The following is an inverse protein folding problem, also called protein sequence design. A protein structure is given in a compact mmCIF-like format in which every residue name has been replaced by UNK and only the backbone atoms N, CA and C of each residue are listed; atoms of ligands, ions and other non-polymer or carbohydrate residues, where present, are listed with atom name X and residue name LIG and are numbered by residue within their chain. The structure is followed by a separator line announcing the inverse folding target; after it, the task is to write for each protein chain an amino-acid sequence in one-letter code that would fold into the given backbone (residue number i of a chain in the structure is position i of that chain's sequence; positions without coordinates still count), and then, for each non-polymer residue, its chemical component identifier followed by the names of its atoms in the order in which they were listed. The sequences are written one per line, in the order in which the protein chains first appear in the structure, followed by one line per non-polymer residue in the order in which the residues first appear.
data_IF_451873433500
#
_entry.id   IF_451873433500
#
_cell.length_a   1.000
_cell.length_b   1.000
_cell.length_c   1.000
_cell.angle_alpha   90.00
_cell.angle_beta   90.00
_cell.angle_gamma   90.00
#
_symmetry.space_group_name_H-M   'P 1'
#
loop_
_entity.id
_entity.type
_entity.pdbx_description
1 polymer ?
#
# COMPACT_ATOMS: atom_id res chain seq x y z
N UNK A 1 -38.00 16.02 -32.34
CA UNK A 1 -36.53 16.36 -32.68
C UNK A 1 -35.85 17.32 -31.58
N UNK A 2 -36.35 18.13 -31.37
CA UNK A 2 -35.86 19.28 -30.08
C UNK A 2 -35.86 18.77 -29.19
N UNK A 3 -37.11 18.07 -27.87
CA UNK A 3 -37.04 17.40 -26.56
C UNK A 3 -35.67 16.66 -26.27
N UNK A 4 -35.41 15.91 -27.55
CA UNK A 4 -34.22 14.82 -27.64
C UNK A 4 -32.84 15.56 -27.29
N UNK A 5 -32.35 16.73 -28.23
CA UNK A 5 -31.31 17.40 -28.61
C UNK A 5 -31.01 18.11 -27.16
N UNK A 6 -32.40 19.03 -26.04
CA UNK A 6 -32.68 19.55 -25.07
C UNK A 6 -31.81 18.19 -23.95
N UNK A 7 -32.61 17.06 -23.98
CA UNK A 7 -32.17 15.84 -22.95
C UNK A 7 -30.89 15.61 -23.10
N UNK A 8 -30.02 15.66 -24.32
CA UNK A 8 -29.17 15.22 -24.75
C UNK A 8 -27.76 16.38 -24.16
N UNK A 9 -28.04 17.45 -24.43
CA UNK A 9 -27.24 18.52 -23.75
C UNK A 9 -27.50 18.77 -22.50
N UNK A 10 -28.39 18.04 -21.67
CA UNK A 10 -28.78 18.09 -20.10
C UNK A 10 -27.63 16.98 -19.49
N UNK A 11 -27.30 16.14 -19.80
CA UNK A 11 -26.70 14.65 -20.01
C UNK A 11 -25.31 15.18 -19.99
N UNK A 12 -24.86 15.76 -21.17
CA UNK A 12 -23.44 16.16 -21.59
C UNK A 12 -23.35 17.16 -20.46
N UNK A 13 -24.36 18.20 -20.12
CA UNK A 13 -23.63 19.28 -19.06
C UNK A 13 -23.19 19.21 -17.73
N UNK A 14 -24.19 17.80 -17.29
CA UNK A 14 -24.13 16.97 -15.82
C UNK A 14 -23.15 16.13 -15.83
N UNK A 15 -22.61 15.71 -16.98
CA UNK A 15 -21.21 14.90 -16.89
C UNK A 15 -20.12 15.65 -17.17
N UNK A 16 -20.32 17.48 -17.63
CA UNK A 16 -19.17 17.81 -17.51
C UNK A 16 -19.15 18.11 -15.89
N UNK A 17 -19.79 18.47 -15.29
CA UNK A 17 -19.75 19.05 -13.86
C UNK A 17 -19.71 18.03 -12.86
N UNK A 18 -19.77 16.54 -13.38
CA UNK A 18 -19.36 15.36 -12.10
C UNK A 18 -18.13 15.19 -11.53
N UNK A 19 -18.19 15.27 -10.53
CA UNK A 19 -16.90 15.13 -9.70
C UNK A 19 -16.16 14.15 -10.50
N UNK A 20 -14.88 14.41 -10.91
CA UNK A 20 -13.67 13.27 -10.54
C UNK A 20 -13.58 13.00 -9.38
N UNK A 21 -14.10 11.68 -9.23
CA UNK A 21 -13.78 10.66 -8.19
C UNK A 21 -12.29 10.47 -8.40
N UNK A 22 -11.40 11.13 -8.20
CA UNK A 22 -10.27 10.39 -8.26
C UNK A 22 -9.87 9.49 -7.02
N UNK A 23 -10.61 8.46 -6.54
CA UNK A 23 -10.42 7.47 -5.52
C UNK A 23 -9.21 6.91 -6.35
N UNK A 24 -7.86 7.11 -6.26
CA UNK A 24 -6.87 6.54 -6.25
C UNK A 24 -6.64 6.58 -4.69
N UNK A 25 -7.16 5.23 -3.93
CA UNK A 25 -7.13 4.59 -2.51
C UNK A 25 -5.58 5.27 -2.37
N UNK A 26 -5.29 6.24 -1.77
CA UNK A 26 -3.72 5.40 -1.40
C UNK A 26 -3.89 4.43 -0.92
N UNK A 27 -2.82 3.34 -1.40
CA UNK A 27 -2.28 2.64 -1.22
C UNK A 27 -2.02 3.08 0.06
N UNK A 28 -2.76 2.69 1.45
CA UNK A 28 -1.87 2.73 3.09
C UNK A 28 -0.79 2.15 2.38
N UNK A 29 0.43 2.80 2.82
CA UNK A 29 1.55 2.28 2.64
C UNK A 29 1.71 1.60 3.95
N UNK A 30 2.27 0.51 4.11
CA UNK A 30 2.31 -0.68 5.01
C UNK A 30 2.60 0.18 6.31
N UNK A 31 2.12 -0.11 7.65
CA UNK A 31 2.36 0.89 8.79
C UNK A 31 3.76 0.31 9.57
N UNK A 32 4.47 -1.31 8.90
CA UNK A 32 5.59 -1.68 9.40
C UNK A 32 6.53 -1.42 8.51
N UNK A 33 6.49 -0.35 7.93
CA UNK A 33 7.64 -0.01 7.09
C UNK A 33 8.76 1.30 7.90
N UNK A 34 10.09 0.84 8.07
CA UNK A 34 11.02 0.66 8.34
C UNK A 34 12.02 1.92 7.68
N UNK A 35 12.70 2.87 7.51
CA UNK A 35 13.81 3.32 6.74
C UNK A 35 14.89 3.21 7.51
N UNK A 36 16.01 2.66 7.07
CA UNK A 36 17.49 2.50 7.25
C UNK A 36 18.77 2.95 6.65
N UNK A 37 19.20 3.65 6.95
CA UNK A 37 20.49 4.55 6.41
C UNK A 37 21.19 3.76 5.66
N UNK A 38 21.34 3.55 4.64
CA UNK A 38 22.58 2.88 3.29
C UNK A 38 21.66 1.87 3.12
N UNK A 39 20.66 1.74 3.46
CA UNK A 39 19.64 0.21 3.05
C UNK A 39 18.32 0.96 1.76
N UNK A 40 17.82 1.94 2.55
CA UNK A 40 16.44 2.53 2.32
C UNK A 40 15.57 1.80 2.66
N UNK A 41 14.19 2.11 2.56
CA UNK A 41 12.91 1.15 2.91
C UNK A 41 12.79 -0.13 2.62
N UNK A 42 12.75 -0.42 4.29
CA UNK A 42 12.33 -2.05 4.42
C UNK A 42 11.15 -2.46 4.95
N UNK A 43 10.33 -3.26 4.92
CA UNK A 43 8.78 -3.43 5.37
C UNK A 43 8.83 -4.71 6.61
N UNK A 44 7.53 -4.70 7.35
CA UNK A 44 7.64 -6.35 8.47
C UNK A 44 9.03 -5.94 9.80
N UNK A 45 8.75 -6.45 10.51
CA UNK A 45 9.74 -6.44 11.86
C UNK A 45 10.87 -6.91 11.54
N UNK A 46 11.81 -5.22 11.74
CA UNK A 46 13.37 -5.60 11.26
C UNK A 46 13.80 -5.94 12.73
N UNK A 47 13.33 -6.29 14.00
CA UNK A 47 13.93 -7.47 15.03
C UNK A 47 13.67 -9.24 14.75
N UNK A 48 13.15 -9.68 13.57
CA UNK A 48 13.13 -10.74 13.30
C UNK A 48 14.40 -10.90 12.56
N UNK A 49 14.86 -12.27 12.45
CA UNK A 49 16.13 -12.22 12.26
C UNK A 49 15.93 -12.55 10.58
N UNK A 50 14.82 -13.57 10.52
CA UNK A 50 13.89 -13.61 8.97
C UNK A 50 13.37 -12.82 8.15
N UNK A 51 13.94 -11.11 8.84
CA UNK A 51 12.98 -10.33 8.13
C UNK A 51 13.72 -10.07 6.62
N UNK A 52 12.92 -9.79 5.24
CA UNK A 52 13.87 -9.89 4.37
C UNK A 52 14.72 -9.20 3.73
N UNK A 53 14.91 -7.87 4.33
CA UNK A 53 15.41 -6.69 4.51
C UNK A 53 14.68 -5.81 2.82
N UNK A 54 14.14 -5.92 2.89
CA UNK A 54 13.16 -5.53 1.56
C UNK A 54 12.03 -4.63 1.44
N UNK A 55 11.85 -3.61 0.55
CA UNK A 55 10.71 -2.69 0.56
C UNK A 55 9.76 -3.78 0.48
N UNK A 56 9.43 -4.38 -0.20
CA UNK A 56 8.56 -5.65 -0.89
C UNK A 56 8.22 -6.97 -0.43
N UNK A 57 9.23 -7.18 0.35
CA UNK A 57 9.07 -8.48 0.91
C UNK A 57 9.05 -8.62 2.48
N UNK A 58 8.09 -9.14 3.42
CA UNK A 58 8.23 -9.04 4.68
C UNK A 58 9.46 -9.83 5.81
N UNK A 59 8.83 -11.48 4.97
CA UNK A 59 10.03 -12.22 5.49
C UNK A 59 10.24 -13.03 4.49
N UNK A 60 11.46 -13.27 4.71
CA UNK A 60 11.75 -14.68 3.98
C UNK A 60 11.33 -16.30 3.74
N UNK A 61 10.73 -16.43 4.89
CA UNK A 61 10.20 -17.43 5.14
C UNK A 61 8.83 -17.39 5.03
N UNK A 62 8.17 -16.63 5.36
CA UNK A 62 6.38 -16.03 5.44
C UNK A 62 6.77 -14.60 4.44
N UNK A 63 6.64 -14.97 3.27
CA UNK A 63 6.71 -13.56 2.57
C UNK A 63 5.44 -12.66 2.93
N UNK A 64 3.90 -13.64 2.79
CA UNK A 64 3.08 -12.73 3.29
C UNK A 64 2.63 -11.86 4.56
N UNK A 65 3.35 -12.42 5.79
CA UNK A 65 2.96 -12.71 6.88
C UNK A 65 3.08 -11.16 7.40
N UNK A 66 2.16 -10.76 8.61
CA UNK A 66 2.74 -9.82 9.43
C UNK A 66 3.17 -11.12 10.87
N UNK A 67 5.10 -10.55 11.31
CA UNK A 67 5.53 -10.83 12.26
C UNK A 67 4.84 -11.43 13.45
N UNK A 68 3.56 -10.16 14.09
CA UNK A 68 2.39 -10.60 15.06
C UNK A 68 1.80 -12.32 14.83
N UNK A 69 2.22 -13.14 15.98
CA UNK A 69 1.69 -14.61 16.15
C UNK A 69 2.97 -15.42 15.10
N UNK A 70 3.60 -14.44 14.17
CA UNK A 70 4.33 -15.96 13.23
C UNK A 70 4.93 -17.06 14.22
N UNK A 71 5.13 -18.28 13.48
CA UNK A 71 5.86 -19.70 14.39
C UNK A 71 6.99 -19.52 13.77
N UNK A 72 7.41 -19.19 13.15
CA UNK A 72 9.16 -18.62 12.64
C UNK A 72 9.75 -17.80 13.04
N UNK A 73 8.89 -16.68 13.81
CA UNK A 73 9.57 -15.56 14.51
C UNK A 73 11.02 -16.01 15.14
N UNK A 74 12.26 -15.11 15.44
CA UNK A 74 12.95 -15.36 16.13
C UNK A 74 13.88 -13.70 16.02
N UNK A 75 14.31 -13.97 17.40
CA UNK A 75 14.45 -11.77 17.41
C UNK A 75 16.38 -12.33 16.87
N UNK A 76 16.63 -11.07 16.24
CA UNK A 76 17.97 -10.74 16.01
C UNK A 76 18.55 -10.45 16.91
N UNK A 77 19.53 -11.05 16.56
CA UNK A 77 21.09 -10.71 17.94
C UNK A 77 21.52 -9.51 17.07
N UNK A 78 20.98 -7.93 18.29
CA UNK A 78 21.54 -6.31 17.87
C UNK A 78 22.85 -5.96 18.47
N UNK A 79 23.36 -6.88 19.33
CA UNK A 79 24.36 -6.65 20.40
C UNK A 79 25.88 -6.35 19.61
N UNK A 80 25.72 -5.86 18.18
CA UNK A 80 27.39 -5.48 17.75
C UNK A 80 27.51 -4.46 17.53
#
# INVERSE_FOLDING_TARGET
MRKAKERAQERLRRAAQAPVVRVLGRNQLPNDRHHVEGVGYIIGDITCKFNACSAYIRCAVNPSGPCENCCSYEPRDLSK
#
